data_IF_446954017158
#
_entry.id   IF_446954017158
#
_cell.length_a   1.000
_cell.length_b   1.000
_cell.length_c   1.000
_cell.angle_alpha   90.00
_cell.angle_beta   90.00
_cell.angle_gamma   90.00
#
_symmetry.space_group_name_H-M   'P 1'
#
loop_
_entity.id
_entity.type
_entity.pdbx_description
1 polymer ?
#
# COMPACT_ATOMS: atom_id res chain seq x y z
N UNK A 1 -19.96 -3.98 2.29
CA UNK A 1 -19.63 -5.27 2.41
C UNK A 1 -17.79 -5.64 2.55
N UNK A 2 -17.53 -6.70 3.73
CA UNK A 2 -16.39 -6.59 3.58
C UNK A 2 -16.20 -7.75 2.40
N UNK A 3 -15.49 -7.73 1.76
CA UNK A 3 -15.39 -8.61 0.46
C UNK A 3 -14.94 -10.00 0.81
N UNK A 4 -15.61 -11.53 0.37
CA UNK A 4 -15.13 -12.14 0.82
C UNK A 4 -13.99 -12.88 0.25
N UNK A 5 -13.37 -13.29 1.51
CA UNK A 5 -11.79 -13.64 1.72
C UNK A 5 -11.78 -15.02 2.31
N UNK A 6 -10.75 -15.83 2.32
CA UNK A 6 -10.04 -17.26 2.99
C UNK A 6 -10.03 -16.28 4.11
N UNK A 7 -9.28 -17.63 5.01
CA UNK A 7 -9.00 -17.52 6.38
C UNK A 7 -7.31 -16.40 6.19
N UNK A 8 -6.81 -16.99 5.17
CA UNK A 8 -5.35 -16.34 4.98
C UNK A 8 -5.62 -15.35 4.13
N UNK A 9 -6.57 -14.36 4.00
CA UNK A 9 -6.69 -12.77 3.38
C UNK A 9 -6.70 -12.93 1.80
N UNK A 10 -7.17 -14.24 1.24
CA UNK A 10 -7.25 -13.75 -0.11
C UNK A 10 -9.02 -14.33 -0.76
N UNK A 11 -9.05 -12.93 -1.70
CA UNK A 11 -10.12 -12.50 -2.11
C UNK A 11 -10.45 -13.88 -3.22
N UNK A 12 -11.75 -14.56 -2.90
CA UNK A 12 -12.55 -15.41 -4.01
C UNK A 12 -12.66 -14.92 -5.21
N UNK A 13 -13.01 -13.71 -5.42
CA UNK A 13 -13.38 -13.60 -6.89
C UNK A 13 -12.03 -13.61 -7.65
N UNK A 14 -11.07 -13.01 -7.38
CA UNK A 14 -9.38 -12.50 -7.87
C UNK A 14 -8.21 -13.93 -8.06
N UNK A 15 -8.13 -14.42 -6.65
CA UNK A 15 -7.27 -14.69 -5.56
C UNK A 15 -6.63 -13.58 -5.35
N UNK A 16 -6.72 -12.13 -5.06
CA UNK A 16 -5.41 -11.68 -4.22
C UNK A 16 -5.73 -11.53 -2.71
N UNK A 17 -4.30 -12.09 -2.76
CA UNK A 17 -3.97 -12.04 -1.38
C UNK A 17 -3.83 -9.90 -0.55
N UNK A 18 -4.35 -9.85 0.48
CA UNK A 18 -3.89 -8.69 0.69
C UNK A 18 -3.24 -8.64 2.15
N UNK A 19 -2.34 -8.11 2.43
CA UNK A 19 -1.59 -8.43 4.18
C UNK A 19 -2.07 -6.16 4.28
N UNK A 20 -2.12 -6.23 5.90
CA UNK A 20 -1.87 -5.09 6.68
C UNK A 20 -1.23 -5.30 7.93
N UNK A 21 0.02 -4.59 7.66
CA UNK A 21 0.71 -4.29 8.81
C UNK A 21 1.26 -3.58 9.50
N UNK A 22 0.52 -2.96 10.68
CA UNK A 22 1.23 -1.90 11.36
C UNK A 22 2.41 -2.15 11.92
N UNK A 23 3.48 -1.14 11.50
CA UNK A 23 4.71 -1.05 11.48
C UNK A 23 4.54 -0.11 13.18
N UNK A 24 4.13 0.92 13.34
CA UNK A 24 4.30 1.66 14.56
C UNK A 24 2.89 2.27 14.75
N UNK A 25 2.39 3.41 15.80
CA UNK A 25 1.63 4.30 16.01
C UNK A 25 2.36 5.22 16.88
N UNK A 26 2.13 6.77 16.83
CA UNK A 26 2.65 7.67 17.13
C UNK A 26 0.92 8.65 17.82
N UNK A 27 1.31 8.43 19.19
CA UNK A 27 0.15 8.72 19.90
C UNK A 27 0.26 10.46 19.81
N UNK A 28 -0.70 11.16 20.00
CA UNK A 28 -1.21 13.03 19.96
C UNK A 28 -2.35 13.21 19.74
N UNK A 29 -2.52 14.34 19.35
CA UNK A 29 -3.78 15.48 19.11
C UNK A 29 -4.32 15.14 17.92
N UNK A 30 -3.41 14.88 16.92
CA UNK A 30 -3.73 13.87 15.54
C UNK A 30 -2.86 13.03 15.45
N UNK A 31 -3.46 11.68 16.08
CA UNK A 31 -2.68 10.43 16.33
C UNK A 31 -2.39 9.60 14.65
N UNK A 32 -1.15 9.14 14.54
CA UNK A 32 -0.80 8.95 13.27
C UNK A 32 -0.39 7.14 13.43
N UNK A 33 -1.49 6.34 12.77
CA UNK A 33 -1.23 4.87 12.57
C UNK A 33 -0.39 4.72 11.32
N UNK A 34 0.83 4.29 11.19
CA UNK A 34 1.64 4.06 10.46
C UNK A 34 1.32 2.12 9.74
N UNK A 35 0.95 2.18 8.95
CA UNK A 35 -0.07 0.65 8.14
C UNK A 35 0.74 0.52 6.46
N UNK A 36 1.78 -0.62 6.62
CA UNK A 36 1.50 -0.74 5.28
C UNK A 36 0.89 -2.01 4.62
N UNK A 37 0.03 -1.74 3.27
CA UNK A 37 -0.49 -2.83 2.96
C UNK A 37 0.45 -3.10 1.33
N UNK A 38 0.09 -4.90 1.80
CA UNK A 38 0.39 -5.58 0.24
C UNK A 38 -0.88 -6.04 -0.38
N UNK A 39 -0.83 -6.22 -1.67
CA UNK A 39 -1.27 -6.53 -1.80
C UNK A 39 -0.57 -7.34 -3.42
N UNK A 40 -1.16 -8.78 -3.67
CA UNK A 40 -0.56 -9.64 -4.66
C UNK A 40 -0.86 -9.57 -6.04
N UNK A 41 -1.55 -8.38 -6.38
CA UNK A 41 -1.67 -7.60 -7.50
C UNK A 41 -1.08 -6.38 -7.76
N UNK A 42 -0.67 -5.72 -6.87
CA UNK A 42 -0.24 -4.17 -7.21
C UNK A 42 1.58 -4.21 -7.66
N UNK A 43 1.48 -4.64 -8.89
CA UNK A 43 2.68 -4.74 -9.65
C UNK A 43 3.67 -3.37 -9.91
N UNK A 44 2.84 -2.13 -9.88
CA UNK A 44 3.73 -1.10 -9.65
C UNK A 44 4.77 -1.08 -9.12
N UNK A 45 4.98 -1.27 -7.94
CA UNK A 45 5.80 -1.80 -7.07
C UNK A 45 6.58 -2.52 -6.98
N UNK A 46 6.93 -3.53 -8.07
CA UNK A 46 7.88 -4.81 -8.43
C UNK A 46 9.05 -4.63 -8.39
N UNK A 47 9.27 -3.74 -9.57
CA UNK A 47 11.27 -3.25 -9.36
C UNK A 47 12.00 -2.40 -8.36
N UNK A 48 10.34 -1.16 -8.46
CA UNK A 48 11.32 0.01 -7.69
C UNK A 48 10.66 0.66 -6.62
N UNK A 49 9.67 -0.37 -6.01
CA UNK A 49 8.74 -0.09 -4.79
C UNK A 49 9.38 0.28 -3.57
N UNK A 50 9.37 1.69 -2.61
CA UNK A 50 9.86 2.27 -1.97
C UNK A 50 10.06 1.34 -0.73
N UNK A 51 9.55 0.44 -0.51
CA UNK A 51 8.96 -0.68 0.79
C UNK A 51 9.50 -2.09 0.55
N UNK A 52 9.92 -2.28 -1.09
CA UNK A 52 9.80 -3.90 -1.46
C UNK A 52 8.16 -3.90 -2.46
N UNK A 53 8.23 -4.95 -3.30
CA UNK A 53 7.58 -5.62 -4.16
C UNK A 53 6.09 -5.70 -3.84
N UNK A 54 5.52 -4.79 -4.05
CA UNK A 54 3.54 -4.62 -4.00
C UNK A 54 3.26 -4.42 -2.44
N UNK A 55 4.67 -3.47 -1.93
CA UNK A 55 4.01 -2.94 -0.79
C UNK A 55 3.71 -1.33 -0.63
N UNK A 56 2.39 -0.61 -0.07
CA UNK A 56 2.45 0.38 -0.48
C UNK A 56 2.12 1.05 1.08
N UNK A 57 2.32 2.19 1.22
CA UNK A 57 2.07 2.79 2.44
C UNK A 57 1.38 4.46 2.32
N UNK A 58 0.75 4.87 3.36
CA UNK A 58 -0.16 5.97 3.52
C UNK A 58 1.24 6.83 3.86
N UNK A 59 0.64 8.23 3.64
CA UNK A 59 1.30 9.28 3.73
C UNK A 59 2.63 9.05 3.03
N UNK A 60 2.81 8.13 2.04
CA UNK A 60 3.79 8.70 0.78
C UNK A 60 3.63 9.24 -0.17
N UNK A 61 3.99 10.02 -0.60
CA UNK A 61 4.59 10.80 -2.10
C UNK A 61 5.57 10.44 -3.33
N UNK A 62 5.78 10.35 -3.90
CA UNK A 62 6.91 10.19 -4.83
C UNK A 62 7.05 10.68 -6.42
N UNK A 63 8.09 11.01 -6.25
CA UNK A 63 8.10 11.26 -8.02
C UNK A 63 9.62 10.03 -8.82
N UNK A 64 8.64 9.85 -9.84
CA UNK A 64 9.39 8.71 -10.69
C UNK A 64 9.52 9.71 -12.48
N UNK A 65 10.81 9.04 -12.21
CA UNK A 65 11.56 9.94 -13.97
C UNK A 65 11.34 8.60 -15.40
N UNK A 66 10.55 8.73 -16.37
CA UNK A 66 10.30 8.00 -17.34
C UNK A 66 10.76 8.58 -18.78
N UNK A 67 11.60 8.61 -18.49
CA UNK A 67 12.40 9.62 -19.67
C UNK A 67 12.43 11.03 -19.72
N UNK A 68 11.72 11.53 -20.44
CA UNK A 68 11.58 12.80 -20.63
C UNK A 68 10.56 13.45 -19.37
N UNK A 69 9.29 12.23 -19.53
CA UNK A 69 8.34 12.51 -18.24
C UNK A 69 8.40 12.48 -16.36
N UNK A 70 7.75 13.19 -15.85
CA UNK A 70 8.50 13.13 -14.71
C UNK A 70 6.51 13.12 -13.70
N UNK A 71 6.63 11.21 -12.97
CA UNK A 71 5.22 11.24 -12.94
C UNK A 71 5.10 11.67 -11.19
N UNK A 72 4.39 12.30 -10.31
CA UNK A 72 3.68 12.14 -8.84
C UNK A 72 2.74 11.65 -8.87
N UNK A 73 3.24 10.43 -7.45
CA UNK A 73 2.02 9.54 -6.66
C UNK A 73 2.08 9.77 -5.69
N UNK A 74 0.61 9.74 -5.35
CA UNK A 74 0.30 10.10 -3.97
C UNK A 74 -0.55 9.01 -3.02
N UNK A 75 0.02 8.32 -2.36
CA UNK A 75 -0.39 7.56 -0.97
C UNK A 75 -1.04 8.23 -0.10
N UNK A 76 -2.04 9.49 -0.30
CA UNK A 76 -3.20 10.01 0.50
C UNK A 76 -3.70 8.76 1.19
N UNK A 77 -3.44 9.22 2.55
CA UNK A 77 -4.02 8.76 3.64
C UNK A 77 -5.40 8.26 3.44
N UNK A 78 -6.10 7.46 3.82
CA UNK A 78 -7.63 7.24 3.75
C UNK A 78 -8.19 7.97 5.00
N UNK A 79 -8.80 9.22 4.79
CA UNK A 79 -9.31 9.69 6.51
C UNK A 79 -9.96 8.94 6.94
#
# INVERSE_FOLDING_TARGET
>A
MPKPASRRSIDYLNGVETLIHTDFDLPGVLPIVWQRVYRSDFDANDSDGPLGARWMAPYASRFEEHGEELAYYDDAAAN
#
